data_IF_893795395160
#
_entry.id   IF_893795395160
#
_cell.length_a   1.000
_cell.length_b   1.000
_cell.length_c   1.000
_cell.angle_alpha   90.00
_cell.angle_beta   90.00
_cell.angle_gamma   90.00
#
_symmetry.space_group_name_H-M   'P 1'
#
loop_
_entity.id
_entity.type
_entity.pdbx_description
1 polymer ?
#
# COMPACT_ATOMS: atom_id res chain seq x y z
N UNK A 1 -15.18 12.54 -5.41
CA UNK A 1 -14.27 11.64 -4.93
C UNK A 1 -15.00 10.29 -4.80
N UNK A 2 -16.28 9.44 -3.79
CA UNK A 2 -16.21 8.43 -3.80
C UNK A 2 -16.44 7.71 -5.15
N UNK A 3 -16.97 8.09 -6.33
CA UNK A 3 -16.93 7.88 -7.85
C UNK A 3 -16.12 7.24 -8.52
N UNK A 4 -15.07 7.85 -7.95
CA UNK A 4 -13.05 7.65 -8.42
C UNK A 4 -13.08 6.54 -7.66
N UNK A 5 -13.42 5.88 -6.41
CA UNK A 5 -12.50 5.38 -5.83
C UNK A 5 -13.64 3.95 -6.10
N UNK A 6 -14.78 3.90 -6.47
CA UNK A 6 -15.41 3.09 -6.89
C UNK A 6 -14.89 2.51 -8.49
N UNK A 7 -14.73 3.29 -9.12
CA UNK A 7 -14.30 3.08 -10.52
C UNK A 7 -12.98 2.86 -10.83
N UNK A 8 -12.18 3.33 -10.04
CA UNK A 8 -10.76 2.34 -9.83
C UNK A 8 -11.10 0.76 -9.20
N UNK A 9 -11.79 0.24 -7.98
CA UNK A 9 -12.25 -0.44 -8.18
C UNK A 9 -12.66 -1.63 -8.85
N UNK A 10 -14.17 -0.98 -9.32
CA UNK A 10 -14.02 -1.64 -10.68
C UNK A 10 -12.81 -1.62 -11.49
N UNK A 11 -12.22 -1.30 -11.85
CA UNK A 11 -11.40 -1.45 -13.06
C UNK A 11 -10.62 -2.39 -12.64
N UNK A 12 -9.77 -2.54 -11.84
CA UNK A 12 -9.22 -3.54 -10.65
C UNK A 12 -9.63 -5.27 -10.87
N UNK A 13 -10.92 -4.91 -10.47
CA UNK A 13 -12.21 -6.04 -10.80
C UNK A 13 -12.00 -6.66 -12.11
N UNK A 14 -12.18 -5.98 -13.07
CA UNK A 14 -12.45 -6.03 -14.04
C UNK A 14 -10.94 -6.97 -14.59
N UNK A 15 -10.11 -5.97 -14.54
CA UNK A 15 -8.61 -6.39 -15.24
C UNK A 15 -8.33 -7.95 -14.06
N UNK A 16 -8.61 -8.27 -13.13
CA UNK A 16 -9.07 -9.43 -11.81
C UNK A 16 -9.69 -10.24 -13.42
N UNK A 17 -10.71 -10.16 -13.16
CA UNK A 17 -12.07 -11.14 -14.42
C UNK A 17 -11.10 -11.40 -15.70
N UNK A 18 -10.34 -10.65 -16.19
CA UNK A 18 -9.59 -11.08 -17.75
C UNK A 18 -8.63 -11.50 -17.53
N UNK A 19 -7.91 -11.31 -16.24
CA UNK A 19 -6.65 -12.48 -16.32
C UNK A 19 -7.15 -13.80 -15.73
N UNK A 20 -8.40 -14.12 -14.95
CA UNK A 20 -8.76 -15.35 -14.13
C UNK A 20 -9.63 -16.14 -15.65
N UNK A 21 -10.42 -14.90 -16.59
CA UNK A 21 -11.15 -16.07 -17.10
C UNK A 21 -10.40 -15.82 -18.84
N UNK A 22 -9.85 -14.71 -19.53
CA UNK A 22 -8.68 -15.11 -20.46
C UNK A 22 -7.43 -15.57 -20.92
N UNK A 23 -6.94 -15.63 -19.56
CA UNK A 23 -5.30 -15.94 -19.35
C UNK A 23 -5.16 -17.47 -18.34
N UNK A 24 -6.50 -18.14 -17.84
CA UNK A 24 -6.43 -19.10 -16.97
C UNK A 24 -5.74 -18.73 -15.71
N UNK A 25 -5.32 -17.80 -15.30
CA UNK A 25 -4.71 -17.64 -14.06
C UNK A 25 -5.31 -18.08 -12.87
N UNK A 26 -4.04 -18.59 -12.07
CA UNK A 26 -4.53 -18.77 -10.64
C UNK A 26 -5.18 -17.71 -9.86
N UNK A 27 -5.99 -17.32 -8.86
CA UNK A 27 -6.67 -16.53 -8.27
C UNK A 27 -4.86 -15.85 -7.55
N UNK A 28 -3.84 -16.85 -6.71
CA UNK A 28 -2.81 -16.37 -6.50
C UNK A 28 -2.00 -14.96 -7.57
N UNK A 29 -2.00 -15.69 -8.84
CA UNK A 29 -0.75 -15.27 -9.71
C UNK A 29 -1.50 -13.97 -9.86
N UNK A 30 -3.04 -13.74 -9.62
CA UNK A 30 -3.77 -12.27 -10.07
C UNK A 30 -3.32 -11.78 -9.22
N UNK A 31 -3.65 -12.11 -7.92
CA UNK A 31 -3.42 -11.17 -6.74
C UNK A 31 -2.11 -10.26 -6.85
N UNK A 32 -1.23 -11.52 -7.13
CA UNK A 32 0.50 -10.92 -7.32
C UNK A 32 0.64 -10.01 -8.13
N UNK A 33 -0.14 -9.69 -9.17
CA UNK A 33 0.26 -8.75 -10.00
C UNK A 33 -0.53 -7.58 -10.11
N UNK A 34 -1.99 -7.47 -9.34
CA UNK A 34 -2.76 -6.53 -9.00
C UNK A 34 -2.05 -6.00 -7.79
N UNK A 35 -1.22 -6.49 -6.66
CA UNK A 35 -0.66 -6.15 -5.57
C UNK A 35 0.31 -5.42 -5.99
N UNK A 36 1.00 -5.30 -6.78
CA UNK A 36 1.87 -4.47 -7.72
C UNK A 36 1.59 -3.45 -8.41
N UNK A 37 0.41 -3.56 -8.90
CA UNK A 37 -0.30 -2.85 -9.99
C UNK A 37 -1.04 -1.54 -8.73
N UNK A 38 -1.36 -2.17 -7.78
CA UNK A 38 -1.60 -1.23 -6.37
C UNK A 38 -0.89 -0.44 -6.08
N UNK A 39 0.26 -1.17 -5.40
CA UNK A 39 1.34 -0.15 -4.77
C UNK A 39 1.99 1.01 -5.90
N UNK A 40 1.74 0.47 -7.49
CA UNK A 40 2.35 1.17 -8.14
C UNK A 40 1.25 2.70 -8.20
N UNK A 41 0.18 2.49 -7.84
CA UNK A 41 -0.98 3.46 -8.40
C UNK A 41 -1.14 4.33 -7.21
N UNK A 42 -0.77 3.66 -5.51
CA UNK A 42 -0.55 4.27 -4.56
C UNK A 42 0.80 5.17 -4.46
N UNK A 43 2.09 4.83 -5.21
CA UNK A 43 2.92 5.84 -5.33
C UNK A 43 2.96 7.30 -6.11
N UNK A 44 1.71 6.89 -6.93
CA UNK A 44 1.21 8.08 -7.96
C UNK A 44 0.32 8.95 -7.29
N UNK A 45 -0.53 8.58 -6.23
CA UNK A 45 -1.78 8.74 -5.98
C UNK A 45 -1.52 10.49 -5.46
N UNK A 46 -0.68 10.98 -4.82
CA UNK A 46 -0.31 12.44 -4.57
C UNK A 46 -0.32 13.58 -5.88
N UNK A 47 0.38 13.02 -6.42
CA UNK A 47 0.73 13.39 -8.59
C UNK A 47 -0.56 13.78 -8.75
N UNK A 48 -1.48 11.97 -8.99
CA UNK A 48 -2.29 12.23 -9.45
C UNK A 48 -4.03 13.08 -9.28
N UNK A 49 -3.99 12.78 -7.51
CA UNK A 49 -4.86 13.88 -7.02
C UNK A 49 -4.45 15.66 -7.27
N UNK A 50 -3.30 15.89 -7.35
CA UNK A 50 -2.52 17.16 -7.64
C UNK A 50 -3.02 17.98 -8.73
N UNK A 51 -3.02 16.79 -9.81
CA UNK A 51 -3.56 17.14 -11.24
C UNK A 51 -4.89 16.86 -11.17
N UNK A 52 -5.29 16.13 -10.67
CA UNK A 52 -7.08 16.39 -10.64
C UNK A 52 -7.70 17.40 -9.76
N UNK A 53 -7.08 18.06 -9.26
CA UNK A 53 -7.68 19.34 -8.18
C UNK A 53 -7.19 20.31 -8.97
N UNK A 54 -6.89 20.49 -10.36
CA UNK A 54 -6.99 21.63 -11.13
C UNK A 54 -5.61 22.31 -11.04
N UNK A 55 -4.54 21.90 -10.03
CA UNK A 55 -2.97 22.36 -9.37
C UNK A 55 -2.50 22.25 -10.67
N UNK A 56 -1.22 22.85 -11.11
CA UNK A 56 -0.37 22.83 -11.80
C UNK A 56 0.84 23.58 -11.05
N UNK A 57 1.85 22.85 -11.23
CA UNK A 57 3.19 23.14 -10.68
C UNK A 57 3.76 24.05 -11.60
N UNK A 58 4.09 25.33 -11.36
CA UNK A 58 4.85 26.47 -12.50
C UNK A 58 6.11 25.61 -13.16
N UNK A 59 6.31 26.01 -14.18
CA UNK A 59 7.44 25.75 -14.81
C UNK A 59 8.78 26.24 -14.21
N UNK A 60 9.82 25.46 -13.77
CA UNK A 60 11.07 26.27 -13.02
C UNK A 60 11.73 27.16 -14.08
N UNK A 61 11.94 28.08 -13.75
CA UNK A 61 12.34 29.33 -14.50
C UNK A 61 13.70 29.18 -14.52
N UNK A 62 13.73 29.15 -15.94
CA UNK A 62 15.89 28.86 -15.95
C UNK A 62 16.91 29.97 -16.60
N UNK A 63 15.87 31.35 -16.74
CA UNK A 63 16.79 32.39 -16.51
C UNK A 63 16.40 33.97 -15.33
N UNK A 64 16.57 34.53 -15.16
CA UNK A 64 16.71 35.70 -14.09
C UNK A 64 15.33 36.22 -14.37
N UNK A 65 14.92 36.68 -15.82
CA UNK A 65 13.53 37.44 -16.17
C UNK A 65 12.34 36.55 -15.65
N UNK A 66 12.49 35.25 -15.64
CA UNK A 66 11.31 34.61 -15.59
C UNK A 66 10.94 33.85 -14.20
N UNK A 67 12.07 34.73 -13.12
CA UNK A 67 11.49 34.85 -11.94
C UNK A 67 10.83 36.40 -12.20
N UNK A 68 10.74 37.12 -12.36
CA UNK A 68 9.49 38.50 -12.37
C UNK A 68 8.59 37.96 -13.44
N UNK A 69 8.24 36.63 -13.40
CA UNK A 69 7.14 36.45 -14.02
C UNK A 69 6.21 35.40 -12.98
N UNK A 70 4.88 35.77 -13.32
CA UNK A 70 4.07 34.88 -12.38
C UNK A 70 3.74 34.96 -10.93
N UNK A 71 4.44 36.68 -10.09
CA UNK A 71 4.77 36.63 -8.99
C UNK A 71 3.41 36.87 -8.18
N UNK A 72 2.33 37.32 -8.68
CA UNK A 72 1.05 38.13 -8.43
C UNK A 72 0.96 36.78 -7.51
N UNK A 73 0.16 37.21 -6.57
CA UNK A 73 -0.32 35.97 -5.28
C UNK A 73 -1.13 35.44 -5.81
N UNK A 74 -1.62 34.16 -6.10
CA UNK A 74 -2.66 33.62 -6.06
C UNK A 74 -3.39 34.43 -5.16
N UNK A 75 -4.89 33.83 -5.28
CA UNK A 75 -6.44 34.50 -4.06
C UNK A 75 -6.66 33.10 -3.64
N UNK A 76 -5.70 33.32 -1.79
CA UNK A 76 -6.18 32.39 -1.24
C UNK A 76 -6.82 31.41 -0.99
N UNK A 77 -7.96 31.90 -0.83
CA UNK A 77 -9.16 31.04 -1.16
C UNK A 77 -9.65 30.69 -2.36
N UNK A 78 -8.96 30.33 -3.41
CA UNK A 78 -9.20 29.49 -4.89
C UNK A 78 -7.83 28.73 -4.77
N UNK A 79 -6.88 28.74 -4.16
CA UNK A 79 -5.96 27.85 -3.66
C UNK A 79 -6.20 26.63 -2.52
N UNK A 80 -6.87 27.09 -1.39
CA UNK A 80 -7.91 26.25 -0.65
C UNK A 80 -8.88 25.58 -1.10
N UNK A 81 -9.30 25.73 -1.54
CA UNK A 81 -10.62 25.25 -2.51
C UNK A 81 -9.84 24.14 -3.09
N UNK A 82 -8.75 24.11 -4.50
CA UNK A 82 -8.52 22.90 -4.78
C UNK A 82 -7.65 21.88 -3.97
N UNK A 83 -7.05 22.56 -2.69
CA UNK A 83 -6.28 21.57 -1.64
C UNK A 83 -7.58 20.83 -1.27
N UNK A 84 -8.72 21.50 -0.65
CA UNK A 84 -9.66 20.45 -0.49
C UNK A 84 -9.90 19.76 -1.44
N UNK A 85 -10.18 19.98 -2.82
CA UNK A 85 -10.56 19.06 -3.79
C UNK A 85 -9.23 17.97 -3.74
N UNK A 86 -8.24 17.76 -3.35
CA UNK A 86 -7.14 17.26 -3.70
C UNK A 86 -7.41 16.29 -2.33
N UNK A 87 -7.54 16.58 -1.07
CA UNK A 87 -7.49 15.48 -0.53
C UNK A 87 -8.62 15.00 -0.48
N UNK A 88 -9.59 14.98 -0.82
CA UNK A 88 -10.80 14.38 -1.42
C UNK A 88 -10.30 13.64 -2.74
N UNK A 89 -9.44 13.98 -3.40
CA UNK A 89 -9.21 12.94 -4.57
C UNK A 89 -8.13 11.63 -3.69
N UNK A 90 -7.28 12.54 -3.27
CA UNK A 90 -6.24 11.50 -2.30
C UNK A 90 -6.99 10.23 -1.38
N UNK A 91 -8.08 10.66 -0.69
CA UNK A 91 -8.80 9.92 0.14
C UNK A 91 -9.66 8.95 -0.72
N UNK A 92 -10.14 8.94 -1.35
CA UNK A 92 -10.68 8.01 -2.90
C UNK A 92 -9.83 7.22 -3.61
N UNK A 93 -8.75 7.86 -3.68
CA UNK A 93 -7.65 6.62 -4.39
C UNK A 93 -7.07 5.68 -3.14
N UNK A 94 -6.37 6.86 -2.20
CA UNK A 94 -6.13 5.17 -1.28
C UNK A 94 -7.05 4.24 -0.64
N UNK A 95 -8.35 5.29 -0.77
CA UNK A 95 -9.59 3.95 -0.41
C UNK A 95 -9.61 2.57 -1.10
N UNK A 96 -9.69 3.03 -2.45
CA UNK A 96 -9.39 1.68 -3.37
C UNK A 96 -8.28 1.39 -3.88
N UNK A 97 -7.15 1.92 -3.47
CA UNK A 97 -5.69 0.88 -3.32
C UNK A 97 -5.98 0.16 -2.17
N UNK A 98 -6.65 0.92 -0.82
CA UNK A 98 -6.30 -0.32 0.17
C UNK A 98 -7.67 -1.45 0.19
N UNK A 99 -8.77 -0.92 -0.63
CA UNK A 99 -9.30 -2.50 -0.81
C UNK A 99 -9.12 -3.67 -1.43
N UNK A 100 -8.41 -2.90 -2.90
CA UNK A 100 -7.81 -3.93 -3.66
C UNK A 100 -6.58 -4.65 -3.19
N UNK A 101 -5.89 -4.18 -2.17
CA UNK A 101 -4.51 -4.84 -1.35
C UNK A 101 -5.72 -5.44 -0.26
N UNK A 102 -6.51 -5.69 0.08
CA UNK A 102 -7.08 -6.05 1.14
C UNK A 102 -7.50 -7.50 0.46
N UNK A 103 -8.36 -7.21 -0.84
CA UNK A 103 -8.31 -8.47 -1.45
C UNK A 103 -7.26 -9.50 -2.01
N UNK A 104 -5.84 -8.76 -2.66
CA UNK A 104 -4.76 -9.27 -2.92
C UNK A 104 -4.09 -9.97 -1.22
N UNK A 105 -4.20 -9.56 -0.32
CA UNK A 105 -3.70 -9.95 0.98
C UNK A 105 -4.28 -11.48 1.17
N UNK A 106 -5.93 -11.38 1.08
CA UNK A 106 -6.60 -12.31 1.60
C UNK A 106 -6.47 -13.57 0.58
N UNK A 107 -6.49 -13.16 -0.63
CA UNK A 107 -6.00 -13.83 -1.75
C UNK A 107 -4.67 -14.64 -1.48
N UNK A 108 -4.15 -14.22 -1.48
CA UNK A 108 -2.17 -14.79 -1.11
C UNK A 108 -2.44 -15.31 0.49
N UNK A 109 -3.23 -15.10 1.19
CA UNK A 109 -2.78 -15.70 2.46
C UNK A 109 -3.55 -16.86 2.17
N UNK A 110 -4.65 -17.21 1.98
CA UNK A 110 -5.48 -18.47 1.39
C UNK A 110 -4.68 -19.89 0.64
N UNK A 111 -3.74 -19.44 -0.20
CA UNK A 111 -3.16 -20.19 -0.90
C UNK A 111 -1.93 -21.11 -0.18
N UNK A 112 -1.37 -20.16 0.77
CA UNK A 112 -0.44 -20.47 2.10
C UNK A 112 0.62 -21.24 1.53
N UNK A 113 1.06 -21.05 0.17
CA UNK A 113 2.66 -21.21 0.03
C UNK A 113 3.45 -20.42 0.16
N UNK A 114 4.45 -20.34 0.10
CA UNK A 114 5.79 -20.06 0.55
C UNK A 114 6.02 -18.74 -0.16
N UNK A 115 6.08 -18.22 -1.42
CA UNK A 115 6.32 -17.50 -2.04
C UNK A 115 4.96 -16.24 -1.71
N UNK A 116 3.26 -16.49 -1.81
CA UNK A 116 2.52 -15.56 -1.17
C UNK A 116 2.44 -15.54 0.33
N UNK A 117 2.87 -16.34 1.18
CA UNK A 117 3.05 -15.66 2.70
C UNK A 117 4.29 -14.81 2.93
N UNK A 118 5.02 -14.52 2.32
CA UNK A 118 5.86 -13.83 2.47
C UNK A 118 5.53 -12.33 1.63
N UNK A 119 5.02 -12.69 0.62
CA UNK A 119 4.28 -11.55 -0.35
C UNK A 119 3.61 -10.71 0.13
N UNK A 120 2.77 -11.64 1.39
CA UNK A 120 1.66 -11.16 2.02
C UNK A 120 2.28 -9.84 3.07
N UNK A 121 3.71 -10.86 4.04
CA UNK A 121 4.05 -10.03 4.53
C UNK A 121 4.74 -9.08 4.04
N UNK A 122 5.23 -8.70 3.14
CA UNK A 122 5.82 -7.73 2.31
C UNK A 122 4.67 -6.67 2.12
N UNK A 123 3.83 -6.90 1.46
CA UNK A 123 2.95 -5.92 0.89
C UNK A 123 2.17 -5.15 2.26
N UNK A 124 1.53 -6.17 3.67
CA UNK A 124 1.11 -5.42 4.65
C UNK A 124 2.55 -4.97 5.38
N UNK A 125 3.45 -5.23 5.37
CA UNK A 125 4.41 -4.30 6.44
C UNK A 125 4.88 -2.65 5.19
N UNK A 126 4.51 -2.89 3.94
CA UNK A 126 4.32 -2.09 2.96
C UNK A 126 3.77 -0.93 3.12
N UNK A 127 2.36 -1.34 3.78
CA UNK A 127 0.93 -0.75 3.29
C UNK A 127 1.00 -0.03 4.85
N UNK A 128 1.08 -0.59 5.65
CA UNK A 128 1.71 0.33 7.24
C UNK A 128 2.74 0.88 7.19
N UNK A 129 3.90 1.02 6.74
CA UNK A 129 4.47 1.58 6.38
C UNK A 129 4.70 3.02 5.73
N UNK A 130 3.81 2.51 4.94
CA UNK A 130 3.15 3.85 4.06
C UNK A 130 1.80 4.69 4.60
N UNK A 131 1.23 4.35 5.54
CA UNK A 131 0.38 5.11 6.20
C UNK A 131 1.04 6.27 7.00
N UNK A 132 2.60 6.39 7.22
CA UNK A 132 3.48 7.28 8.24
C UNK A 132 3.47 8.59 7.42
N UNK A 133 3.22 8.51 5.91
CA UNK A 133 3.33 9.74 5.14
C UNK A 133 2.38 10.31 4.75
N UNK A 134 1.09 9.97 5.32
CA UNK A 134 -0.38 10.73 5.16
C UNK A 134 -0.64 11.40 6.14
N UNK A 135 -1.28 12.68 5.69
CA UNK A 135 -1.80 13.45 6.51
C UNK A 135 -3.19 13.33 7.43
N UNK A 136 -3.81 12.62 6.46
CA UNK A 136 -5.28 12.41 7.17
C UNK A 136 -5.62 11.00 7.97
N UNK A 137 -6.70 11.25 8.74
CA UNK A 137 -6.36 9.91 9.26
C UNK A 137 -7.52 8.64 8.34
N UNK A 138 -8.13 9.37 7.28
CA UNK A 138 -8.97 8.17 7.17
C UNK A 138 -7.83 7.59 5.48
N UNK A 139 -6.90 8.23 5.63
CA UNK A 139 -6.25 7.72 3.93
C UNK A 139 -5.00 6.61 4.95
N UNK A 140 -4.46 7.17 6.10
CA UNK A 140 -3.95 5.96 7.18
C UNK A 140 -4.59 4.95 6.77
N UNK A 141 -5.80 5.06 8.20
CA UNK A 141 -6.70 3.49 7.98
C UNK A 141 -6.87 2.95 6.35
N UNK A 142 -7.20 3.32 5.39
CA UNK A 142 -6.93 2.70 4.04
C UNK A 142 -6.02 2.13 3.90
N UNK A 143 -4.64 1.93 4.65
CA UNK A 143 -3.42 1.42 4.31
C UNK A 143 -3.91 0.54 5.27
N UNK A 144 -3.46 1.12 6.54
CA UNK A 144 -3.48 0.62 8.02
C UNK A 144 -4.10 -1.11 8.30
N UNK A 145 -5.60 -0.86 7.67
CA UNK A 145 -6.59 -1.91 8.05
C UNK A 145 -6.22 -3.12 7.44
N UNK A 146 -6.23 -2.65 5.84
CA UNK A 146 -5.47 -3.85 4.98
C UNK A 146 -4.14 -4.40 5.22
N UNK A 147 -3.27 -3.84 5.96
CA UNK A 147 -1.85 -4.58 5.81
C UNK A 147 -1.95 -5.12 7.44
N UNK A 148 -2.89 -4.70 8.48
CA UNK A 148 -2.79 -4.94 9.77
C UNK A 148 -3.21 -6.83 9.46
N UNK A 149 -4.40 -6.16 8.97
CA UNK A 149 -5.25 -7.51 8.31
C UNK A 149 -4.48 -8.69 7.45
N UNK A 150 -3.73 -8.17 6.57
CA UNK A 150 -2.69 -9.03 6.14
C UNK A 150 -1.78 -9.97 6.96
N UNK A 151 -1.37 -9.19 7.81
CA UNK A 151 -0.73 -9.97 9.30
C UNK A 151 -1.13 -10.63 10.17
N UNK A 152 -2.39 -10.42 10.58
CA UNK A 152 -3.56 -11.47 11.11
C UNK A 152 -3.90 -12.67 10.31
N UNK A 153 -3.89 -12.51 9.21
CA UNK A 153 -4.15 -13.75 7.90
C UNK A 153 -3.32 -14.90 8.03
N UNK A 154 -1.75 -14.07 8.19
CA UNK A 154 -0.82 -14.91 8.18
C UNK A 154 -0.33 -15.85 9.96
N UNK A 155 -0.81 -14.91 10.47
CA UNK A 155 -0.71 -15.92 12.17
C UNK A 155 -1.88 -16.70 12.17
N UNK A 156 -2.82 -16.62 11.28
CA UNK A 156 -4.34 -16.95 11.74
C UNK A 156 -4.74 -18.20 11.14
N UNK A 157 -3.75 -18.58 9.20
CA UNK A 157 -3.56 -19.52 9.08
C UNK A 157 -3.31 -20.68 9.15
N UNK A 158 -2.48 -20.94 10.17
CA UNK A 158 -1.94 -22.49 10.62
C UNK A 158 -2.52 -22.40 12.18
N UNK A 159 -3.30 -21.78 12.68
CA UNK A 159 -4.12 -21.32 13.74
C UNK A 159 -4.89 -23.11 14.07
N UNK A 160 -5.43 -22.76 12.91
CA UNK A 160 -7.02 -24.11 13.15
C UNK A 160 -5.55 -25.99 13.48
N UNK A 161 -4.54 -25.58 12.98
CA UNK A 161 -3.95 -27.06 12.76
C UNK A 161 -2.67 -27.01 13.95
N UNK A 162 -2.62 -25.78 14.58
CA UNK A 162 -1.61 -25.91 15.90
C UNK A 162 -2.18 -26.71 17.33
N UNK A 163 -1.32 -27.31 17.71
CA UNK A 163 -1.55 -27.59 19.02
C UNK A 163 -2.09 -26.51 20.34
N UNK A 164 -3.00 -27.11 20.98
CA UNK A 164 -3.53 -25.88 22.10
C UNK A 164 -3.05 -25.01 22.51
N UNK A 165 -1.27 -25.32 23.27
CA UNK A 165 -0.39 -24.94 23.83
C UNK A 165 0.12 -23.71 22.98
N UNK A 166 0.35 -24.33 21.68
CA UNK A 166 1.17 -23.38 20.42
C UNK A 166 0.08 -21.82 20.19
N UNK A 167 -1.31 -22.59 19.98
CA UNK A 167 -2.07 -21.70 19.96
C UNK A 167 -2.68 -20.14 20.68
N UNK A 168 -2.25 -20.99 22.33
CA UNK A 168 -2.65 -19.93 23.36
C UNK A 168 -0.71 -18.99 22.98
N UNK A 169 0.06 -19.39 22.83
CA UNK A 169 1.37 -17.95 22.68
C UNK A 169 1.34 -17.72 21.49
N UNK A 170 0.76 -18.30 20.60
CA UNK A 170 0.56 -16.97 19.23
C UNK A 170 -1.06 -16.34 19.74
N UNK A 171 -1.70 -16.31 20.31
CA UNK A 171 -2.69 -15.41 20.62
C UNK A 171 -2.29 -14.34 21.98
N UNK A 172 -1.14 -14.92 22.99
CA UNK A 172 -0.81 -14.14 24.02
C UNK A 172 0.29 -13.25 23.91
N UNK A 173 1.29 -13.91 21.85
CA UNK A 173 1.88 -13.13 21.30
C UNK A 173 1.23 -12.32 20.64
N UNK A 174 -0.13 -12.26 20.25
CA UNK A 174 -0.41 -10.98 19.20
C UNK A 174 -0.92 -10.07 20.42
N UNK A 175 -1.30 -10.45 21.06
CA UNK A 175 -2.28 -9.65 22.20
C UNK A 175 -1.09 -8.77 22.87
N UNK A 176 0.42 -9.28 23.23
CA UNK A 176 1.56 -8.70 23.52
C UNK A 176 1.86 -7.21 22.45
N UNK A 177 2.11 -7.70 21.40
CA UNK A 177 2.28 -6.97 20.11
C UNK A 177 1.60 -5.60 19.80
N UNK A 178 0.02 -6.37 20.13
CA UNK A 178 -1.04 -5.49 20.25
C UNK A 178 -0.83 -4.06 21.53
N UNK A 179 -0.56 -4.48 22.27
CA UNK A 179 -0.33 -3.80 23.68
C UNK A 179 1.25 -3.50 23.85
N UNK A 180 2.06 -3.53 22.87
CA UNK A 180 3.62 -2.58 22.94
C UNK A 180 3.00 -1.81 22.21
N UNK A 181 2.34 -1.76 20.79
CA UNK A 181 2.13 -0.80 20.05
C UNK A 181 1.03 -0.08 20.44
N UNK A 182 -0.10 0.01 21.09
CA UNK A 182 -0.92 0.52 21.81
C UNK A 182 -0.29 1.61 22.61
N UNK A 183 1.02 1.38 23.92
CA UNK A 183 1.68 1.49 25.09
C UNK A 183 2.49 2.38 23.60
N UNK A 184 3.15 1.92 22.82
CA UNK A 184 4.31 2.99 22.09
C UNK A 184 3.40 4.29 21.28
N UNK A 185 2.00 4.03 21.14
CA UNK A 185 1.52 5.50 20.26
C UNK A 185 1.43 6.39 21.48
N UNK A 186 0.79 5.85 22.87
CA UNK A 186 0.60 6.79 24.01
C UNK A 186 2.37 7.54 24.21
N UNK A 187 3.15 6.39 23.83
CA UNK A 187 4.22 6.86 24.55
C UNK A 187 5.39 7.81 23.88
N UNK A 188 5.42 7.62 22.36
CA UNK A 188 6.03 8.36 21.58
C UNK A 188 5.32 9.02 21.22
N UNK A 189 6.03 10.22 21.95
CA UNK A 189 5.33 11.57 21.63
C UNK A 189 5.36 12.08 20.23
N UNK A 190 5.23 13.28 19.94
CA UNK A 190 5.67 13.84 18.22
C UNK A 190 6.87 14.33 18.25
N UNK A 191 7.57 13.80 19.14
CA UNK A 191 8.89 14.41 19.35
C UNK A 191 10.21 13.40 18.33
N UNK A 192 10.42 13.92 17.07
CA UNK A 192 11.37 13.77 16.02
C UNK A 192 12.45 12.86 16.47
N UNK A 193 12.07 11.57 15.83
CA UNK A 193 12.18 10.22 16.08
C UNK A 193 14.10 10.60 15.52
N UNK A 194 15.11 9.69 16.52
CA UNK A 194 16.60 10.39 16.39
C UNK A 194 16.71 9.58 14.94
N UNK A 195 17.18 10.67 13.54
CA UNK A 195 17.54 10.87 12.43
C UNK A 195 17.34 9.90 11.59
N UNK A 196 18.47 8.73 12.64
CA UNK A 196 18.77 6.84 12.27
C UNK A 196 17.31 6.78 11.52
N UNK A 197 16.73 7.01 12.46
CA UNK A 197 14.69 5.54 12.66
C UNK A 197 14.00 6.38 11.84
N UNK A 198 14.30 7.57 11.14
CA UNK A 198 13.04 7.76 10.13
C UNK A 198 13.87 7.70 8.65
N UNK A 199 15.31 7.51 8.70
CA UNK A 199 15.86 7.14 7.86
C UNK A 199 15.82 5.53 7.52
N UNK A 200 15.95 4.08 8.60
CA UNK A 200 15.74 3.45 8.49
C UNK A 200 14.33 3.04 7.97
N UNK A 201 13.59 3.65 8.28
CA UNK A 201 12.04 2.98 8.16
C UNK A 201 11.78 3.15 6.40
N UNK A 202 12.47 4.59 6.12
CA UNK A 202 12.40 5.13 4.66
C UNK A 202 13.12 4.04 4.20
N UNK A 203 14.46 3.50 4.17
CA UNK A 203 14.70 2.52 3.39
C UNK A 203 14.11 0.88 3.60
N UNK A 204 13.35 1.23 4.43
CA UNK A 204 13.02 -0.31 5.00
C UNK A 204 11.14 -0.21 3.61
N UNK A 205 11.08 1.25 3.53
CA UNK A 205 9.77 1.01 2.75
C UNK A 205 10.35 0.83 1.41
N UNK A 206 11.58 1.44 0.90
CA UNK A 206 11.43 1.40 -0.18
C UNK A 206 12.25 -0.32 -1.02
N UNK A 207 13.06 -0.83 0.02
CA UNK A 207 13.52 -1.62 -0.37
C UNK A 207 12.13 -3.09 -0.25
N UNK A 208 11.03 -2.60 0.45
CA UNK A 208 10.11 -3.59 0.45
C UNK A 208 9.43 -3.31 -0.70
N UNK A 209 9.28 -2.55 -1.33
CA UNK A 209 8.26 -1.62 -2.25
C UNK A 209 8.99 -2.59 -3.43
N UNK A 210 10.73 -2.09 -3.60
CA UNK A 210 11.06 -2.92 -4.64
C UNK A 210 10.82 -4.45 -4.90
N UNK A 211 10.85 -4.97 -3.62
CA UNK A 211 11.02 -6.34 -3.79
C UNK A 211 9.63 -6.97 -3.81
N UNK A 212 8.73 -6.34 -4.04
CA UNK A 212 7.38 -6.45 -4.50
C UNK A 212 7.30 -7.06 -5.92
N UNK A 213 8.13 -6.52 -6.58
CA UNK A 213 8.22 -7.03 -8.49
C UNK A 213 8.62 -8.52 -8.25
N UNK A 214 9.93 -8.89 -7.62
CA UNK A 214 10.27 -9.85 -7.68
C UNK A 214 9.61 -11.36 -6.82
N UNK A 215 8.82 -10.54 -5.88
CA UNK A 215 7.94 -11.15 -4.81
C UNK A 215 6.83 -11.90 -6.30
N UNK A 216 6.13 -11.15 -6.78
CA UNK A 216 5.04 -11.12 -7.49
C UNK A 216 5.80 -12.36 -8.90
N UNK A 217 6.64 -11.92 -9.37
CA UNK A 217 6.72 -13.23 -10.43
C UNK A 217 7.51 -15.02 -9.46
N UNK A 218 7.85 -14.72 -8.09
CA UNK A 218 7.73 -15.79 -7.30
C UNK A 218 6.45 -16.61 -7.18
N UNK A 219 5.63 -15.62 -7.25
CA UNK A 219 4.03 -16.15 -6.72
C UNK A 219 3.62 -16.70 -8.19
N UNK A 220 4.16 -15.98 -9.34
CA UNK A 220 3.60 -16.56 -10.72
C UNK A 220 4.35 -17.84 -11.05
N UNK A 221 5.22 -18.69 -10.38
CA UNK A 221 6.13 -19.70 -10.65
C UNK A 221 6.96 -19.71 -11.71
N UNK A 222 7.44 -17.77 -12.48
CA UNK A 222 8.69 -17.50 -13.26
C UNK A 222 9.51 -17.93 -13.11
N UNK A 223 10.09 -17.82 -11.40
CA UNK A 223 11.49 -18.45 -11.35
C UNK A 223 11.73 -20.24 -11.26
N UNK A 224 10.59 -21.03 -11.06
CA UNK A 224 10.39 -22.58 -11.84
C UNK A 224 10.70 -22.73 -13.16
N UNK A 225 9.74 -21.81 -13.61
CA UNK A 225 9.70 -22.48 -14.53
C UNK A 225 11.01 -22.06 -15.87
N UNK A 226 12.03 -20.92 -15.03
CA UNK A 226 13.78 -20.53 -15.43
C UNK A 226 14.15 -21.80 -15.34
N UNK A 227 13.94 -22.30 -14.15
CA UNK A 227 14.62 -22.89 -14.00
C UNK A 227 14.11 -24.80 -14.54
N UNK A 228 13.31 -25.34 -14.79
CA UNK A 228 12.71 -26.38 -15.72
C UNK A 228 13.66 -25.91 -16.92
N UNK A 229 13.56 -25.05 -17.66
CA UNK A 229 14.23 -24.61 -18.92
C UNK A 229 16.17 -24.95 -18.98
N UNK A 230 16.04 -24.99 -18.01
CA UNK A 230 17.98 -24.93 -17.48
C UNK A 230 18.36 -26.48 -17.02
N UNK A 231 17.22 -27.39 -16.84
CA UNK A 231 17.71 -28.85 -15.81
C UNK A 231 16.98 -28.25 -14.36
#
# INVERSE_FOLDING_TARGET
ALFLGLAVIAVFGAVAAALMLAADLPPAHVAGILAVVAVALGAFVPSLSFRMSGMRMPPLPTNAQQLQEGIDPHPASAVAERAVLADGWMTSLYAAVGAVAAACVTVLARDGGLAEAITTAVLSLLLVLHARGLGNVWQRLSLVVPGVAGLLLLVLADAPDLAPGTRLGVATGLLAVAAALAIASWTVPGRRLVPYWGRAAELLHSALAISLLPLALWVLGVYGALRSLNG
#
